data_IF_808930527421
#
_entry.id   IF_808930527421
#
_cell.length_a   1.000
_cell.length_b   1.000
_cell.length_c   1.000
_cell.angle_alpha   90.00
_cell.angle_beta   90.00
_cell.angle_gamma   90.00
#
_symmetry.space_group_name_H-M   'P 1'
#
loop_
_entity.id
_entity.type
_entity.pdbx_description
1 polymer ?
#
# COMPACT_ATOMS: atom_id res chain seq x y z
N UNK A 1 -1.53 -11.89 -11.10
CA UNK A 1 0.07 -12.85 -10.79
C UNK A 1 -0.63 -14.23 -10.94
N UNK A 2 0.48 -15.21 -10.77
CA UNK A 2 0.14 -16.29 -10.40
C UNK A 2 0.13 -16.47 -9.21
N UNK A 3 -0.50 -17.75 -8.69
CA UNK A 3 -0.46 -18.06 -7.34
C UNK A 3 0.75 -17.26 -5.91
N UNK A 4 1.14 -16.95 -5.60
CA UNK A 4 2.40 -16.46 -4.72
C UNK A 4 2.90 -18.29 -4.20
N UNK A 5 3.91 -18.21 -4.15
CA UNK A 5 4.53 -19.63 -4.01
C UNK A 5 4.12 -19.46 -2.67
N UNK A 6 3.71 -20.49 -1.62
CA UNK A 6 3.48 -20.17 -0.20
C UNK A 6 4.70 -21.71 0.36
N UNK A 7 5.46 -21.34 1.54
CA UNK A 7 6.60 -22.13 1.68
C UNK A 7 5.90 -22.62 3.27
N UNK A 8 5.20 -23.55 3.66
CA UNK A 8 4.53 -23.61 5.26
C UNK A 8 5.41 -24.13 5.85
N UNK A 9 5.72 -24.11 7.37
CA UNK A 9 6.33 -24.48 8.38
C UNK A 9 7.04 -25.98 8.02
N UNK A 10 5.87 -26.97 7.84
CA UNK A 10 6.76 -28.57 7.43
C UNK A 10 7.74 -28.36 6.31
N UNK A 11 7.30 -27.65 5.18
CA UNK A 11 8.68 -27.37 4.07
C UNK A 11 9.75 -26.96 5.31
N UNK A 12 9.52 -25.56 5.73
CA UNK A 12 10.51 -24.49 5.78
C UNK A 12 11.48 -26.52 6.84
N UNK A 13 10.95 -26.71 7.38
CA UNK A 13 11.65 -27.82 8.56
C UNK A 13 12.46 -28.73 7.38
N UNK A 14 11.85 -29.27 6.13
CA UNK A 14 12.48 -30.15 5.65
C UNK A 14 13.40 -29.82 4.74
N UNK A 15 12.93 -28.17 4.17
CA UNK A 15 14.66 -27.09 3.62
C UNK A 15 15.68 -26.96 4.02
N UNK A 16 15.39 -26.28 5.84
CA UNK A 16 16.13 -25.70 6.72
C UNK A 16 16.71 -26.32 7.96
N UNK A 17 18.02 -26.74 7.42
CA UNK A 17 19.12 -27.49 8.29
C UNK A 17 19.27 -26.76 9.71
N UNK A 18 19.11 -26.62 11.17
CA UNK A 18 20.22 -25.89 11.92
C UNK A 18 21.14 -25.38 11.60
N UNK A 19 22.35 -26.47 10.76
CA UNK A 19 23.38 -26.37 11.02
C UNK A 19 24.17 -25.38 9.84
N UNK A 20 22.75 -25.20 8.67
CA UNK A 20 22.69 -24.14 7.40
C UNK A 20 22.50 -22.56 8.12
N UNK A 21 21.89 -22.88 8.91
CA UNK A 21 20.30 -21.36 9.60
C UNK A 21 21.68 -21.02 10.52
N UNK A 22 22.32 -21.45 11.22
CA UNK A 22 23.08 -21.04 12.61
C UNK A 22 24.49 -20.30 11.66
N UNK A 23 24.81 -21.26 10.57
CA UNK A 23 26.01 -20.31 9.40
C UNK A 23 25.42 -19.11 9.02
N UNK A 24 24.17 -19.36 8.12
CA UNK A 24 23.82 -17.87 8.11
C UNK A 24 23.28 -17.06 8.54
N UNK A 25 22.89 -17.16 9.96
CA UNK A 25 22.61 -16.41 11.01
C UNK A 25 23.73 -16.03 11.81
N UNK A 26 24.77 -16.16 11.74
CA UNK A 26 26.14 -15.96 12.04
C UNK A 26 26.69 -15.06 11.25
N UNK A 27 26.86 -15.17 9.81
CA UNK A 27 27.27 -14.51 8.64
C UNK A 27 26.71 -13.08 8.88
N UNK A 28 24.93 -13.13 8.83
CA UNK A 28 24.08 -11.89 8.64
C UNK A 28 24.54 -11.07 10.27
N UNK A 29 24.56 -11.77 11.03
CA UNK A 29 24.93 -10.98 12.89
C UNK A 29 26.48 -10.36 12.41
N UNK A 30 27.37 -10.84 11.76
CA UNK A 30 28.82 -10.36 11.74
C UNK A 30 28.90 -9.16 10.40
N UNK A 31 28.32 -9.42 9.34
CA UNK A 31 27.79 -8.94 8.22
C UNK A 31 27.39 -7.11 8.75
N UNK A 32 25.78 -7.50 9.06
CA UNK A 32 25.62 -6.28 10.13
C UNK A 32 26.28 -5.66 10.69
N UNK A 33 27.15 -6.05 11.88
CA UNK A 33 27.51 -5.38 12.76
C UNK A 33 29.04 -4.73 12.50
N UNK A 34 29.49 -5.34 11.09
CA UNK A 34 30.70 -4.66 10.47
C UNK A 34 30.28 -3.58 9.37
N UNK A 35 29.51 -3.88 8.40
CA UNK A 35 28.93 -3.48 7.45
C UNK A 35 27.43 -2.46 7.82
N UNK A 36 26.89 -1.87 8.28
CA UNK A 36 25.77 -1.30 8.13
C UNK A 36 25.09 -0.86 7.21
N UNK A 37 26.01 -0.07 6.41
CA UNK A 37 25.55 0.80 5.30
C UNK A 37 25.10 -0.77 4.80
N UNK A 38 25.86 -2.08 4.06
CA UNK A 38 24.92 -2.89 3.25
C UNK A 38 23.28 -3.45 3.57
N UNK A 39 23.12 -2.94 4.69
CA UNK A 39 21.52 -3.15 5.11
C UNK A 39 20.19 -1.82 5.11
N UNK A 40 19.56 -1.71 4.29
CA UNK A 40 18.28 -0.89 4.79
C UNK A 40 17.38 -1.53 5.79
N UNK A 41 17.28 -1.31 6.66
CA UNK A 41 16.46 -1.67 8.36
C UNK A 41 16.04 -0.56 8.82
N UNK A 42 15.00 -0.38 8.30
CA UNK A 42 14.02 0.83 9.75
C UNK A 42 13.71 -0.53 10.98
N UNK A 43 13.74 1.03 11.94
CA UNK A 43 12.77 0.16 13.15
C UNK A 43 11.59 -0.22 13.00
N UNK A 44 11.13 -1.66 13.89
CA UNK A 44 9.96 -2.17 13.57
C UNK A 44 8.88 -1.43 13.63
N UNK A 45 7.60 -1.27 12.86
CA UNK A 45 6.45 -0.11 13.05
C UNK A 45 5.22 -1.14 14.21
N UNK A 46 4.30 -1.06 14.09
CA UNK A 46 3.72 -1.61 15.16
C UNK A 46 2.12 -0.72 14.70
N UNK A 47 1.55 -1.31 14.22
CA UNK A 47 -0.24 -1.29 14.72
C UNK A 47 -0.98 -1.96 15.93
N UNK A 48 -1.35 -0.86 16.96
CA UNK A 48 -2.02 -1.82 18.17
C UNK A 48 -3.83 -2.12 18.01
N UNK A 49 -4.28 -3.04 18.44
CA UNK A 49 -5.77 -3.21 17.96
C UNK A 49 -6.45 -3.16 19.59
N UNK A 50 -7.91 -2.79 19.62
CA UNK A 50 -8.56 -2.41 20.80
C UNK A 50 -8.58 -3.33 21.94
N UNK A 51 -8.09 -4.77 21.42
CA UNK A 51 -8.56 -5.68 22.61
C UNK A 51 -6.39 -6.13 22.41
N UNK A 52 -5.55 -5.04 22.80
CA UNK A 52 -4.52 -5.60 22.76
C UNK A 52 -3.42 -6.15 21.85
N UNK A 53 -3.88 -6.65 20.72
CA UNK A 53 -3.67 -7.15 19.66
C UNK A 53 -2.85 -6.19 19.16
N UNK A 54 -1.43 -6.66 18.40
CA UNK A 54 -0.37 -6.21 17.62
C UNK A 54 -0.35 -6.77 15.99
N UNK A 55 -0.19 -5.94 15.12
CA UNK A 55 0.43 -6.14 14.06
C UNK A 55 1.60 -5.74 13.83
N UNK A 56 2.96 -6.36 13.59
CA UNK A 56 4.38 -5.94 13.22
C UNK A 56 4.84 -6.08 12.10
N UNK A 57 5.10 -5.16 11.99
CA UNK A 57 6.00 -4.79 10.17
C UNK A 57 7.91 -4.83 10.11
N UNK A 58 8.80 -5.59 9.98
CA UNK A 58 9.73 -5.64 9.80
C UNK A 58 10.62 -5.49 8.15
N UNK A 59 10.30 -4.83 7.95
CA UNK A 59 10.93 -4.85 6.49
C UNK A 59 12.54 -4.70 6.04
N UNK A 60 13.22 -4.90 4.96
CA UNK A 60 14.52 -5.00 5.31
C UNK A 60 15.35 -5.45 4.02
N UNK A 61 16.51 -4.68 3.42
CA UNK A 61 16.88 -4.72 2.62
C UNK A 61 18.41 -5.52 3.30
N UNK A 62 18.80 -6.74 2.71
CA UNK A 62 19.66 -7.21 2.91
C UNK A 62 20.88 -7.29 1.67
N UNK A 63 21.91 -6.29 1.39
CA UNK A 63 22.63 -6.30 -0.07
C UNK A 63 23.38 -7.78 -0.65
N UNK A 64 24.43 -8.36 0.77
CA UNK A 64 25.48 -9.41 0.70
C UNK A 64 24.14 -10.57 0.27
N UNK A 65 23.17 -10.49 0.44
CA UNK A 65 22.81 -12.06 0.38
C UNK A 65 21.11 -11.23 -0.86
N UNK A 66 21.21 -10.07 -1.34
CA UNK A 66 19.98 -9.63 -2.55
C UNK A 66 18.69 -10.12 -1.60
N UNK A 67 18.46 -10.30 -0.58
CA UNK A 67 17.16 -10.36 -0.04
C UNK A 67 16.80 -9.27 0.28
N UNK A 68 15.49 -8.95 -0.26
CA UNK A 68 14.73 -7.80 0.04
C UNK A 68 12.99 -8.77 0.51
N UNK A 69 13.30 -8.15 2.21
CA UNK A 69 12.04 -8.75 2.69
C UNK A 69 11.14 -8.25 3.64
N UNK A 70 10.09 -8.57 3.90
CA UNK A 70 9.47 -8.20 5.00
C UNK A 70 8.78 -9.25 5.92
N UNK A 71 9.29 -8.73 7.27
CA UNK A 71 8.15 -10.17 8.08
C UNK A 71 6.89 -9.08 8.80
N UNK A 72 6.00 -10.04 8.40
CA UNK A 72 4.55 -9.25 8.60
C UNK A 72 4.16 -10.61 10.70
N UNK A 73 4.06 -10.01 11.47
CA UNK A 73 4.00 -10.74 12.89
C UNK A 73 2.41 -10.21 13.44
N UNK A 74 1.26 -10.89 13.81
CA UNK A 74 0.22 -10.22 14.97
C UNK A 74 0.43 -11.28 15.83
N UNK A 75 0.39 -10.29 17.06
CA UNK A 75 0.50 -10.91 18.49
C UNK A 75 -0.19 -10.85 19.26
N UNK A 76 -1.37 -11.77 19.55
CA UNK A 76 -2.11 -11.72 20.08
C UNK A 76 -2.51 -12.67 21.29
N UNK A 77 -2.13 -12.11 22.48
CA UNK A 77 -1.41 -12.85 24.02
C UNK A 77 -3.02 -13.00 24.67
N UNK A 78 -4.03 -13.08 24.22
CA UNK A 78 -5.43 -13.70 25.01
C UNK A 78 -5.76 -14.59 23.77
N UNK A 79 -5.07 -15.38 22.75
CA UNK A 79 -5.66 -16.74 21.82
C UNK A 79 -5.02 -17.66 23.39
N UNK A 80 -6.39 -18.68 23.48
CA UNK A 80 -6.11 -19.96 23.73
C UNK A 80 -6.14 -21.16 22.81
N UNK A 81 -6.83 -21.28 22.29
CA UNK A 81 -6.61 -22.56 21.09
C UNK A 81 -5.89 -21.97 20.04
N UNK A 82 -5.48 -20.94 20.07
CA UNK A 82 -4.54 -20.16 18.61
C UNK A 82 -3.01 -20.19 19.03
N UNK A 83 -1.74 -19.79 18.63
CA UNK A 83 -1.05 -19.33 18.46
C UNK A 83 -1.03 -17.64 18.85
N UNK A 84 -0.12 -17.70 20.08
CA UNK A 84 0.25 -16.05 20.24
C UNK A 84 0.10 -15.23 19.61
N UNK A 85 1.76 -15.86 18.76
CA UNK A 85 2.33 -15.38 17.41
C UNK A 85 2.01 -16.31 16.51
N UNK A 86 1.51 -15.30 15.07
CA UNK A 86 1.09 -15.77 13.74
C UNK A 86 2.02 -15.08 12.56
N UNK A 87 2.01 -15.20 11.26
CA UNK A 87 2.16 -14.02 10.50
C UNK A 87 3.20 -14.84 8.87
N UNK A 88 3.87 -14.19 8.78
CA UNK A 88 4.15 -14.48 7.25
C UNK A 88 5.29 -13.48 6.95
N UNK A 89 6.87 -14.46 6.49
CA UNK A 89 7.72 -13.39 5.63
C UNK A 89 7.61 -13.57 4.21
N UNK A 90 7.62 -12.24 3.71
CA UNK A 90 7.69 -11.88 2.28
C UNK A 90 9.03 -11.88 1.76
N UNK A 91 9.25 -12.56 0.57
CA UNK A 91 10.89 -12.06 0.07
C UNK A 91 10.26 -11.64 -1.11
N UNK A 92 11.02 -10.76 -2.10
CA UNK A 92 11.04 -10.38 -3.11
C UNK A 92 11.93 -10.49 -3.83
N UNK A 93 12.31 -10.17 -5.71
CA UNK A 93 13.23 -10.08 -5.95
C UNK A 93 13.68 -8.52 -5.75
N UNK A 94 14.84 -8.05 -5.56
CA UNK A 94 15.15 -6.74 -4.83
C UNK A 94 15.72 -6.02 -6.37
N UNK A 95 15.92 -6.89 -7.54
CA UNK A 95 15.82 -5.83 -9.19
C UNK A 95 14.45 -5.70 -9.70
N UNK A 96 13.80 -6.10 -9.54
CA UNK A 96 12.38 -6.07 -10.30
C UNK A 96 11.25 -5.70 -9.65
N UNK A 97 11.70 -6.58 -8.47
CA UNK A 97 9.78 -6.07 -6.87
C UNK A 97 9.14 -7.34 -7.43
N UNK A 98 9.65 -8.48 -7.83
CA UNK A 98 8.49 -9.46 -8.00
C UNK A 98 8.56 -10.13 -6.36
N UNK A 99 7.03 -10.77 -6.09
CA UNK A 99 7.04 -11.65 -5.19
C UNK A 99 7.24 -12.83 -5.27
N UNK A 100 8.56 -13.36 -4.77
CA UNK A 100 9.15 -14.68 -5.02
C UNK A 100 8.75 -15.42 -4.09
N UNK A 101 8.21 -15.23 -2.49
CA UNK A 101 8.02 -16.37 -1.87
C UNK A 101 7.19 -15.50 -1.28
N UNK A 102 6.33 -16.84 0.33
CA UNK A 102 5.79 -16.29 1.18
C UNK A 102 6.01 -17.28 2.22
N UNK A 103 6.41 -17.24 3.11
CA UNK A 103 7.12 -17.71 4.36
C UNK A 103 6.26 -17.83 5.45
N UNK A 104 5.58 -18.93 6.27
CA UNK A 104 5.71 -19.11 7.78
C UNK A 104 6.72 -18.44 8.92
N UNK A 105 5.70 -17.65 9.32
CA UNK A 105 6.78 -16.50 10.13
C UNK A 105 6.86 -17.24 11.47
N UNK A 106 6.13 -18.27 11.81
CA UNK A 106 5.88 -18.86 13.27
C UNK A 106 7.12 -19.56 12.99
N UNK A 107 7.27 -20.67 12.10
CA UNK A 107 8.40 -21.33 12.09
C UNK A 107 9.42 -21.01 11.73
N UNK A 108 10.30 -19.77 10.86
CA UNK A 108 11.20 -19.01 10.90
C UNK A 108 11.67 -18.49 11.78
N UNK A 109 10.79 -17.58 12.22
CA UNK A 109 10.89 -16.67 14.28
C UNK A 109 11.51 -18.07 14.88
N UNK A 110 10.83 -19.09 15.01
CA UNK A 110 11.38 -20.10 16.07
C UNK A 110 12.40 -20.79 15.71
N UNK A 111 12.66 -21.09 14.95
CA UNK A 111 13.99 -21.70 14.26
C UNK A 111 15.31 -20.90 14.01
N UNK A 112 14.96 -19.46 13.49
CA UNK A 112 15.83 -18.12 13.51
C UNK A 112 16.07 -18.22 15.03
N UNK A 113 15.54 -17.97 15.80
CA UNK A 113 15.62 -17.13 17.41
C UNK A 113 16.41 -18.82 17.70
N UNK A 114 16.10 -19.82 18.19
CA UNK A 114 16.97 -20.82 18.35
C UNK A 114 18.72 -20.49 17.96
N UNK A 115 18.81 -20.85 16.56
CA UNK A 115 20.08 -20.35 15.82
C UNK A 115 20.51 -19.29 16.18
N UNK A 116 20.09 -17.97 16.47
CA UNK A 116 20.76 -16.79 16.88
C UNK A 116 21.37 -16.91 18.58
N UNK A 117 20.53 -17.90 19.08
CA UNK A 117 21.24 -18.50 20.48
C UNK A 117 22.29 -19.32 20.40
N UNK A 118 22.40 -19.88 19.60
CA UNK A 118 23.32 -20.98 19.31
C UNK A 118 24.67 -20.26 18.56
N UNK A 119 24.27 -19.36 17.98
CA UNK A 119 25.44 -18.53 17.38
C UNK A 119 25.82 -18.06 18.70
N UNK A 120 25.48 -17.06 19.61
CA UNK A 120 25.85 -16.46 20.67
C UNK A 120 26.64 -17.32 21.77
N UNK A 121 26.40 -18.91 21.70
CA UNK A 121 27.12 -19.98 22.84
C UNK A 121 28.34 -20.10 22.18
N UNK A 122 28.50 -20.10 20.50
CA UNK A 122 29.62 -20.92 19.83
C UNK A 122 30.81 -19.70 20.05
N UNK A 123 30.54 -18.51 20.04
CA UNK A 123 31.38 -17.83 19.97
C UNK A 123 31.89 -17.03 21.00
N UNK A 124 31.13 -17.29 22.21
CA UNK A 124 31.04 -16.90 23.76
C UNK A 124 32.43 -18.09 24.37
N UNK A 125 31.39 -19.41 23.97
CA UNK A 125 32.27 -20.50 24.75
C UNK A 125 33.46 -21.23 23.34
N UNK A 126 34.00 -20.59 22.46
CA UNK A 126 35.17 -21.01 22.30
C UNK A 126 35.41 -22.49 21.38
N UNK A 127 33.69 -22.97 21.43
CA UNK A 127 33.94 -24.82 21.23
C UNK A 127 34.34 -24.35 19.50
N UNK A 128 35.50 -24.87 19.62
CA UNK A 128 36.18 -25.79 18.46
C UNK A 128 34.89 -26.55 17.56
N UNK A 129 34.61 -26.61 16.34
CA UNK A 129 34.10 -27.73 15.78
C UNK A 129 33.88 -28.75 15.86
N UNK A 130 34.99 -29.33 16.52
CA UNK A 130 34.64 -31.01 16.12
C UNK A 130 33.81 -31.11 17.44
N UNK A 131 33.56 -30.45 18.43
CA UNK A 131 32.66 -31.36 19.97
C UNK A 131 31.44 -31.01 19.21
N UNK A 132 30.77 -30.53 18.46
CA UNK A 132 29.64 -30.40 17.83
C UNK A 132 28.86 -31.48 17.20
N UNK A 133 29.76 -32.07 15.72
CA UNK A 133 29.45 -33.38 15.57
C UNK A 133 29.34 -34.31 16.42
N UNK A 134 30.02 -34.71 17.29
CA UNK A 134 29.68 -35.76 18.71
C UNK A 134 28.28 -35.17 19.60
N UNK A 135 27.55 -34.24 19.75
CA UNK A 135 26.89 -34.10 20.56
C UNK A 135 25.12 -33.79 19.45
N UNK A 136 25.47 -33.45 18.46
CA UNK A 136 24.47 -33.44 17.41
C UNK A 136 23.48 -34.93 17.49
N UNK A 137 24.27 -36.34 17.48
CA UNK A 137 23.82 -37.25 17.37
C UNK A 137 22.96 -37.89 18.33
N UNK A 138 23.11 -37.13 19.54
CA UNK A 138 21.54 -37.40 20.60
C UNK A 138 20.60 -36.91 19.99
N UNK A 139 19.36 -37.52 19.35
CA UNK A 139 18.61 -37.18 19.03
C UNK A 139 17.49 -36.97 20.54
N UNK A 140 17.52 -36.10 20.81
CA UNK A 140 16.47 -35.85 22.05
C UNK A 140 14.94 -35.43 21.71
N UNK A 141 14.37 -36.30 21.31
CA UNK A 141 13.30 -36.59 21.26
C UNK A 141 12.19 -36.01 22.27
N UNK A 142 12.16 -34.68 21.91
CA UNK A 142 11.27 -33.89 22.74
C UNK A 142 10.38 -34.06 21.96
N UNK A 143 9.23 -35.10 22.40
CA UNK A 143 7.62 -34.97 21.75
C UNK A 143 6.98 -33.96 22.45
N UNK A 144 6.94 -32.66 22.01
CA UNK A 144 5.78 -31.61 22.28
C UNK A 144 4.85 -32.34 21.38
N UNK A 145 3.95 -32.85 21.97
CA UNK A 145 2.62 -33.28 21.63
C UNK A 145 2.05 -31.56 21.16
N UNK A 146 2.36 -30.42 20.52
CA UNK A 146 1.71 -29.57 20.26
C UNK A 146 1.24 -30.20 18.82
N UNK A 147 -0.33 -29.83 19.24
CA UNK A 147 -1.20 -29.80 18.46
C UNK A 147 -1.01 -28.96 17.22
N UNK A 148 -0.30 -28.29 16.65
CA UNK A 148 -0.23 -27.79 15.83
C UNK A 148 -1.64 -28.15 15.18
N UNK A 149 -2.98 -27.20 14.97
CA UNK A 149 -3.65 -26.94 13.96
C UNK A 149 -3.29 -26.86 12.53
N UNK A 150 -2.99 -27.40 11.62
CA UNK A 150 -2.68 -26.93 10.12
C UNK A 150 -3.37 -25.26 9.83
N UNK A 151 -3.38 -24.90 10.10
CA UNK A 151 -3.87 -23.27 9.62
C UNK A 151 -3.51 -23.82 7.74
N UNK A 152 -4.88 -23.61 7.29
CA UNK A 152 -4.70 -23.81 5.75
C UNK A 152 -4.09 -22.68 5.29
N UNK A 153 -3.37 -23.05 3.66
CA UNK A 153 -3.04 -21.71 2.94
C UNK A 153 -3.72 -21.04 3.11
N UNK A 154 -4.19 -19.72 3.53
CA UNK A 154 -4.71 -18.66 3.39
C UNK A 154 -5.21 -18.48 1.92
N UNK A 155 -6.53 -18.37 1.25
CA UNK A 155 -6.51 -17.85 -0.43
C UNK A 155 -5.82 -16.70 -0.23
N UNK A 156 -5.35 -16.37 -1.82
CA UNK A 156 -4.92 -15.76 -2.83
C UNK A 156 -5.98 -15.37 -3.62
N UNK A 157 -6.69 -14.09 -3.28
CA UNK A 157 -7.83 -13.03 -3.96
C UNK A 157 -6.93 -12.41 -5.30
N UNK A 158 -7.30 -12.76 -6.25
CA UNK A 158 -6.53 -12.10 -7.53
C UNK A 158 -7.22 -11.16 -8.15
N UNK A 159 -6.63 -10.39 -8.69
CA UNK A 159 -6.94 -9.20 -8.94
C UNK A 159 -8.24 -9.18 -9.91
N UNK A 160 -8.01 -10.10 -10.96
CA UNK A 160 -9.54 -10.55 -11.51
C UNK A 160 -10.72 -11.04 -10.51
N UNK A 161 -10.66 -11.57 -9.62
CA UNK A 161 -11.76 -12.12 -8.62
C UNK A 161 -11.97 -10.47 -8.00
N UNK A 162 -11.36 -9.69 -7.73
CA UNK A 162 -11.69 -8.27 -7.33
C UNK A 162 -12.34 -7.66 -8.02
N UNK A 163 -11.89 -7.36 -9.35
CA UNK A 163 -12.88 -7.11 -10.13
C UNK A 163 -14.42 -7.53 -10.46
N UNK A 164 -14.23 -8.89 -10.26
CA UNK A 164 -15.73 -9.53 -10.47
C UNK A 164 -16.46 -9.12 -9.18
N UNK A 165 -15.94 -8.98 -8.20
CA UNK A 165 -15.99 -8.87 -6.62
C UNK A 165 -16.53 -7.47 -6.12
N UNK A 166 -15.95 -6.57 -6.48
CA UNK A 166 -16.10 -5.36 -6.23
C UNK A 166 -16.40 -3.89 -7.05
N UNK A 167 -17.73 -3.43 -6.62
CA UNK A 167 -18.11 -1.97 -7.33
C UNK A 167 -17.79 -1.09 -6.63
N UNK A 168 -18.23 -0.16 -7.81
CA UNK A 168 -17.93 1.02 -7.18
C UNK A 168 -18.19 2.15 -6.51
N UNK A 169 -19.91 1.58 -6.49
CA UNK A 169 -21.05 2.06 -5.47
C UNK A 169 -20.93 1.34 -4.15
N UNK A 170 -20.22 0.76 -4.09
CA UNK A 170 -20.29 0.20 -2.86
C UNK A 170 -18.54 0.62 -1.95
N UNK A 171 -17.80 0.43 -2.89
CA UNK A 171 -16.12 1.04 -2.66
C UNK A 171 -16.22 2.45 -2.18
N UNK A 172 -16.48 2.99 -2.76
CA UNK A 172 -17.16 4.46 -2.68
C UNK A 172 -17.61 5.15 -1.70
N UNK A 173 -18.59 4.78 -0.89
CA UNK A 173 -18.83 4.84 0.48
C UNK A 173 -17.91 4.63 1.85
N UNK A 174 -17.46 3.04 1.25
CA UNK A 174 -16.64 2.79 2.53
C UNK A 174 -15.02 3.68 2.11
N UNK A 175 -14.96 3.97 1.51
CA UNK A 175 -13.31 4.79 1.20
C UNK A 175 -13.74 6.05 2.17
N UNK A 176 -15.40 6.62 1.60
CA UNK A 176 -15.32 7.86 2.76
C UNK A 176 -15.45 7.95 3.96
N UNK A 177 -16.27 6.50 4.61
CA UNK A 177 -16.17 6.24 5.66
C UNK A 177 -14.86 6.47 6.68
N UNK A 178 -13.94 5.53 5.44
CA UNK A 178 -12.63 5.49 6.11
C UNK A 178 -11.46 6.52 6.39
N UNK A 179 -11.85 7.90 5.30
CA UNK A 179 -11.54 9.07 5.00
C UNK A 179 -11.51 10.05 6.70
N UNK A 180 -13.08 9.51 6.82
CA UNK A 180 -13.90 10.53 8.02
C UNK A 180 -13.22 10.16 9.26
N UNK A 181 -13.22 8.68 9.32
CA UNK A 181 -12.46 8.13 10.63
C UNK A 181 -10.92 8.38 10.60
N UNK A 182 -10.42 8.47 9.70
CA UNK A 182 -8.84 8.65 9.58
C UNK A 182 -8.62 10.31 10.42
N UNK A 183 -9.26 11.08 9.74
CA UNK A 183 -9.55 12.40 9.71
C UNK A 183 -10.14 12.87 11.91
N UNK A 184 -11.18 12.38 11.94
CA UNK A 184 -11.74 12.47 13.20
C UNK A 184 -12.14 12.15 14.05
N UNK A 185 -11.21 10.16 14.47
CA UNK A 185 -11.63 9.45 15.39
C UNK A 185 -10.50 8.62 15.39
N UNK A 186 -9.22 9.64 16.20
CA UNK A 186 -7.88 9.28 16.15
C UNK A 186 -7.71 7.99 16.96
N UNK A 187 -8.70 7.71 18.09
CA UNK A 187 -8.70 6.58 19.11
C UNK A 187 -9.13 5.33 18.46
N UNK A 188 -9.55 5.44 17.01
CA UNK A 188 -10.72 3.96 16.33
C UNK A 188 -10.01 3.23 15.52
N UNK A 189 -8.50 4.08 15.15
CA UNK A 189 -7.96 3.50 14.16
C UNK A 189 -6.01 3.91 14.39
N UNK A 190 -5.26 3.18 14.19
CA UNK A 190 -3.97 2.86 14.18
C UNK A 190 -3.09 2.64 13.01
N UNK A 191 -2.35 3.89 12.25
CA UNK A 191 -2.01 3.57 11.33
C UNK A 191 -0.42 4.74 11.32
N UNK A 192 0.50 4.26 11.38
CA UNK A 192 1.81 4.67 11.39
C UNK A 192 2.32 5.25 10.11
N UNK A 193 3.05 6.00 9.80
CA UNK A 193 3.80 6.17 8.52
C UNK A 193 4.37 5.58 7.76
N UNK A 194 3.89 5.41 6.38
CA UNK A 194 4.49 4.33 5.72
C UNK A 194 6.10 4.37 5.79
N UNK A 195 6.38 2.95 6.20
CA UNK A 195 7.64 2.60 5.76
C UNK A 195 8.42 2.05 4.58
N UNK A 196 9.76 2.95 4.48
CA UNK A 196 10.57 2.49 3.21
C UNK A 196 11.92 1.85 3.53
N UNK A 197 11.92 0.87 2.40
CA UNK A 197 13.25 0.51 2.08
C UNK A 197 13.37 0.24 1.31
N UNK A 198 14.58 0.79 0.98
CA UNK A 198 15.68 0.97 -0.02
C UNK A 198 15.92 -0.24 -0.72
N UNK A 199 15.79 -0.77 -2.09
CA UNK A 199 16.37 -2.23 -2.73
C UNK A 199 17.87 -2.44 -3.03
N UNK A 200 18.65 -1.35 -2.81
CA UNK A 200 20.03 -1.14 -3.45
C UNK A 200 19.92 -0.62 -4.59
N UNK A 201 18.95 -1.04 -5.23
CA UNK A 201 18.89 -0.24 -7.07
C UNK A 201 18.29 0.68 -6.89
N UNK A 202 17.22 1.03 -8.18
CA UNK A 202 16.18 1.89 -8.25
C UNK A 202 15.03 1.93 -7.80
N UNK A 203 14.66 0.51 -7.51
CA UNK A 203 13.95 0.38 -6.45
C UNK A 203 13.70 0.40 -4.88
N UNK A 204 11.96 0.37 -4.52
CA UNK A 204 11.79 0.40 -2.83
C UNK A 204 10.54 -0.52 -2.76
N UNK A 205 10.39 -1.22 -1.20
CA UNK A 205 9.61 -1.91 -1.19
C UNK A 205 8.68 -0.62 0.35
N UNK A 206 7.66 -0.82 0.03
CA UNK A 206 7.05 0.15 1.11
C UNK A 206 5.80 -1.27 2.06
N UNK A 207 5.81 -0.18 3.33
CA UNK A 207 4.95 -1.01 3.96
C UNK A 207 3.84 0.26 4.94
N UNK A 208 2.42 -0.60 4.58
CA UNK A 208 1.69 0.59 5.10
C UNK A 208 0.55 -0.37 5.83
N UNK A 209 1.10 -0.44 7.03
CA UNK A 209 -0.03 -1.43 8.11
C UNK A 209 -1.55 -0.51 9.10
N UNK A 210 -2.13 -0.70 8.92
CA UNK A 210 -3.17 -0.51 9.63
C UNK A 210 -4.56 -0.96 10.48
N UNK A 211 -4.77 -0.52 11.14
CA UNK A 211 -6.35 -1.38 12.20
C UNK A 211 -7.39 0.15 11.93
N UNK A 212 -8.42 -0.60 11.69
CA UNK A 212 -9.71 0.45 11.93
C UNK A 212 -10.56 -0.10 12.61
N UNK A 213 -11.12 0.00 13.49
CA UNK A 213 -12.10 -0.81 14.63
C UNK A 213 -13.44 -0.13 13.82
N UNK A 214 -13.78 0.52 13.30
CA UNK A 214 -14.87 0.94 12.75
C UNK A 214 -15.32 0.05 11.34
N UNK A 215 -14.46 -0.62 10.65
CA UNK A 215 -13.93 -0.80 9.76
C UNK A 215 -14.11 -2.67 10.31
N UNK A 216 -13.31 -3.03 10.68
CA UNK A 216 -13.43 -4.37 11.66
C UNK A 216 -11.81 -4.85 10.94
N UNK A 217 -11.19 -4.33 10.23
CA UNK A 217 -10.50 -4.38 9.44
C UNK A 217 -8.86 -4.44 10.23
N UNK A 218 -7.84 -5.01 10.04
CA UNK A 218 -6.45 -5.41 10.54
C UNK A 218 -6.07 -5.68 8.80
N UNK A 219 -4.75 -4.53 8.51
CA UNK A 219 -4.20 -5.14 7.37
C UNK A 219 -2.89 -4.41 7.21
N UNK A 220 -2.04 -5.02 6.27
CA UNK A 220 -0.90 -4.63 5.94
C UNK A 220 -0.86 -4.46 3.93
N UNK A 221 -0.53 -3.41 3.37
CA UNK A 221 -0.32 -3.27 1.98
C UNK A 221 1.65 -3.37 1.68
N UNK A 222 1.83 -4.50 1.31
CA UNK A 222 2.99 -4.80 0.66
C UNK A 222 3.02 -4.34 -0.73
N UNK A 223 3.78 -2.83 -0.86
CA UNK A 223 4.30 -2.73 -2.39
C UNK A 223 5.61 -2.50 -2.63
N UNK A 224 5.84 -3.16 -3.62
CA UNK A 224 7.11 -2.63 -4.18
C UNK A 224 7.03 -1.56 -5.22
N UNK A 225 8.25 -0.46 -5.77
CA UNK A 225 8.08 0.57 -6.72
C UNK A 225 9.40 0.29 -7.42
N UNK A 226 9.50 -0.45 -8.60
CA UNK A 226 10.63 -0.54 -9.64
C UNK A 226 10.18 0.44 -10.97
N UNK A 227 10.70 1.62 -10.87
CA UNK A 227 10.35 2.45 -12.33
C UNK A 227 10.81 2.27 -13.96
N UNK A 228 11.86 1.68 -13.53
CA UNK A 228 12.35 0.93 -14.60
C UNK A 228 12.09 -0.41 -15.43
N UNK A 229 11.00 -0.84 -14.51
CA UNK A 229 10.57 -2.33 -15.30
C UNK A 229 9.52 -2.13 -16.75
N UNK A 230 9.68 -2.81 -17.58
CA UNK A 230 9.55 -2.80 -19.06
C UNK A 230 8.74 -3.66 -19.23
N UNK A 231 8.99 -5.29 -18.91
CA UNK A 231 7.79 -6.41 -18.79
C UNK A 231 7.27 -6.60 -18.04
N UNK A 232 7.39 -6.07 -16.65
CA UNK A 232 6.82 -5.79 -15.69
C UNK A 232 5.95 -4.84 -15.00
N UNK A 233 4.50 -4.66 -13.90
CA UNK A 233 4.15 -3.36 -13.92
C UNK A 233 5.29 -2.94 -12.40
N UNK A 234 5.10 -1.73 -12.50
CA UNK A 234 6.29 -1.01 -12.35
C UNK A 234 6.28 -0.69 -10.44
N UNK A 235 4.67 -1.00 -9.91
CA UNK A 235 4.11 -1.14 -8.98
C UNK A 235 3.73 -2.88 -8.90
N UNK A 236 4.24 -3.25 -8.02
CA UNK A 236 3.61 -4.92 -7.44
C UNK A 236 3.50 -4.96 -6.01
N UNK A 237 2.92 -6.25 -5.47
CA UNK A 237 2.63 -6.20 -4.42
C UNK A 237 1.07 -7.12 -3.87
N UNK A 238 1.18 -7.16 -2.37
CA UNK A 238 -0.06 -7.65 -1.77
C UNK A 238 -0.49 -7.28 -0.54
N UNK A 239 -1.65 -7.34 -0.60
CA UNK A 239 -2.68 -6.65 0.85
C UNK A 239 -2.70 -7.88 1.40
N UNK A 240 -2.16 -8.09 2.85
CA UNK A 240 -2.44 -9.10 4.13
C UNK A 240 -3.56 -8.62 4.54
N UNK A 241 -5.20 -9.41 5.12
CA UNK A 241 -5.62 -9.13 5.40
C UNK A 241 -5.66 -10.20 7.32
N UNK A 242 -6.05 -10.10 7.95
CA UNK A 242 -6.00 -10.49 9.51
C UNK A 242 -7.22 -10.15 10.24
N UNK A 243 -7.63 -11.47 11.05
CA UNK A 243 -8.69 -11.31 11.90
C UNK A 243 -8.33 -10.03 12.74
N UNK A 244 -8.85 -9.14 12.98
CA UNK A 244 -8.44 -8.20 14.69
C UNK A 244 -8.50 -8.82 15.78
N UNK A 245 -9.29 -9.89 15.83
CA UNK A 245 -9.38 -10.82 17.30
C UNK A 245 -8.70 -11.84 17.64
N UNK A 246 -8.08 -12.64 16.61
CA UNK A 246 -6.99 -13.58 17.31
C UNK A 246 -5.95 -13.57 16.14
N UNK A 247 -6.05 -12.32 15.30
CA UNK A 247 -4.54 -11.98 14.40
C UNK A 247 -3.89 -12.74 13.71
N UNK A 248 -4.88 -14.03 13.04
CA UNK A 248 -4.93 -14.86 12.31
C UNK A 248 -4.97 -14.36 10.76
N UNK A 249 -4.08 -14.74 9.71
CA UNK A 249 -4.31 -14.31 8.05
C UNK A 249 -5.22 -14.77 8.01
N UNK A 250 -6.01 -14.56 7.20
CA UNK A 250 -7.39 -14.57 6.82
C UNK A 250 -7.24 -14.40 4.96
N UNK A 251 -6.99 -13.63 4.32
CA UNK A 251 -6.61 -13.40 3.02
C UNK A 251 -5.28 -12.68 2.68
N UNK A 252 -4.93 -12.98 1.29
CA UNK A 252 -4.08 -12.59 0.88
C UNK A 252 -3.96 -12.00 -0.69
N UNK A 253 -4.82 -10.16 -1.27
CA UNK A 253 -5.24 -9.94 -2.16
C UNK A 253 -4.12 -9.05 -2.95
N UNK A 254 -4.30 -8.79 -4.11
CA UNK A 254 -3.84 -8.43 -5.03
C UNK A 254 -3.55 -6.78 -4.79
N UNK A 255 -1.99 -6.08 -4.09
CA UNK A 255 -2.39 -5.05 -4.36
C UNK A 255 -2.34 -4.22 -5.06
N UNK A 256 -2.11 -4.30 -6.63
CA UNK A 256 -2.28 -3.38 -7.96
C UNK A 256 -3.73 -3.15 -7.90
N UNK A 257 -4.41 -3.83 -7.83
CA UNK A 257 -5.92 -3.88 -8.41
C UNK A 257 -6.55 -3.03 -6.97
N UNK A 258 -5.86 -3.59 -5.90
CA UNK A 258 -6.68 -2.54 -4.52
C UNK A 258 -6.60 -1.72 -4.62
N UNK A 259 -4.93 -1.61 -4.95
CA UNK A 259 -4.44 0.18 -4.79
C UNK A 259 -5.36 1.10 -6.39
N UNK A 260 -5.55 0.45 -7.47
CA UNK A 260 -6.48 0.99 -8.17
C UNK A 260 -7.60 1.77 -8.10
N UNK A 261 -8.53 0.55 -7.44
CA UNK A 261 -9.52 0.71 -7.13
C UNK A 261 -9.80 1.85 -5.90
N UNK A 262 -9.43 1.59 -4.95
CA UNK A 262 -9.15 2.51 -3.57
C UNK A 262 -8.68 3.70 -4.29
N UNK A 263 -8.08 3.74 -4.63
CA UNK A 263 -7.18 5.60 -5.02
C UNK A 263 -8.43 6.45 -5.92
N UNK A 264 -8.92 5.56 -6.70
CA UNK A 264 -9.96 6.18 -8.11
C UNK A 264 -11.19 6.26 -7.29
N UNK A 265 -11.41 5.72 -5.79
CA UNK A 265 -12.61 6.08 -5.10
C UNK A 265 -12.16 7.52 -3.93
N UNK A 266 -10.76 7.12 -3.24
CA UNK A 266 -11.02 8.29 -2.43
C UNK A 266 -10.53 10.00 -3.34
N UNK A 267 -10.55 10.02 -4.88
CA UNK A 267 -11.00 11.22 -5.78
C UNK A 267 -12.19 10.90 -6.23
N UNK A 268 -12.78 9.95 -6.15
CA UNK A 268 -14.35 10.38 -6.41
C UNK A 268 -15.20 10.59 -5.34
N UNK A 269 -14.76 10.48 -4.10
CA UNK A 269 -15.38 10.95 -3.20
C UNK A 269 -15.00 12.37 -2.50
N UNK A 270 -13.55 12.87 -3.26
CA UNK A 270 -12.86 14.21 -3.14
C UNK A 270 -14.06 15.10 -4.33
N UNK A 271 -14.28 14.60 -5.17
CA UNK A 271 -15.24 15.18 -6.29
C UNK A 271 -16.25 15.18 -5.93
N UNK A 272 -16.92 14.13 -5.69
CA UNK A 272 -18.71 14.82 -4.69
C UNK A 272 -18.85 16.16 -3.87
N UNK A 273 -17.67 16.12 -3.55
CA UNK A 273 -17.56 17.27 -2.35
C UNK A 273 -17.43 18.74 -2.69
N UNK A 274 -16.01 18.67 -3.51
CA UNK A 274 -15.22 19.53 -4.38
C UNK A 274 -15.46 20.06 -5.66
N UNK A 275 -16.38 19.17 -6.60
CA UNK A 275 -16.56 19.28 -8.06
C UNK A 275 -17.93 19.79 -7.97
N UNK A 276 -18.43 20.89 -9.00
CA UNK A 276 -19.85 20.55 -9.33
C UNK A 276 -20.82 19.33 -9.66
N UNK A 277 -21.91 19.75 -9.04
CA UNK A 277 -22.97 18.32 -9.03
C UNK A 277 -23.18 18.39 -10.89
N UNK A 278 -22.79 19.06 -11.16
CA UNK A 278 -23.47 18.95 -12.46
C UNK A 278 -22.21 18.96 -13.95
N UNK A 279 -21.10 18.63 -13.24
CA UNK A 279 -20.05 18.21 -14.12
C UNK A 279 -20.17 17.23 -15.20
N UNK A 280 -19.62 17.68 -16.19
CA UNK A 280 -19.88 16.56 -17.41
C UNK A 280 -19.09 16.32 -18.16
N UNK A 281 -17.46 16.93 -17.84
CA UNK A 281 -16.19 17.24 -18.52
C UNK A 281 -15.25 16.72 -17.54
N UNK A 282 -14.45 15.15 -18.09
CA UNK A 282 -13.07 14.88 -17.34
C UNK A 282 -12.54 14.75 -18.34
N UNK A 283 -11.02 15.48 -17.96
CA UNK A 283 -9.56 15.58 -17.88
C UNK A 283 -9.00 14.46 -17.42
N UNK A 284 -8.08 13.50 -18.00
CA UNK A 284 -6.75 12.80 -17.27
C UNK A 284 -5.81 13.18 -18.10
N UNK A 285 -4.82 13.60 -16.91
CA UNK A 285 -3.44 13.86 -17.30
C UNK A 285 -2.87 12.19 -16.60
N UNK A 286 -2.78 12.17 -17.46
CA UNK A 286 -2.09 10.20 -17.78
C UNK A 286 -2.56 9.42 -18.94
N UNK A 287 -2.19 8.01 -18.82
CA UNK A 287 -2.65 6.60 -19.34
C UNK A 287 -2.46 5.67 -18.75
N UNK A 288 -2.16 5.28 -17.60
CA UNK A 288 -1.82 4.01 -17.02
C UNK A 288 -2.61 3.57 -16.20
N UNK A 289 -2.42 2.74 -15.22
CA UNK A 289 -3.35 1.96 -14.51
C UNK A 289 -4.75 2.78 -13.85
N UNK A 290 -4.29 4.04 -13.24
CA UNK A 290 -4.83 4.77 -12.60
C UNK A 290 -5.87 5.55 -13.20
N UNK A 291 -5.37 6.03 -14.66
CA UNK A 291 -6.36 6.57 -15.52
C UNK A 291 -7.62 6.18 -15.63
N UNK A 292 -7.73 4.42 -15.52
CA UNK A 292 -9.13 3.95 -16.07
C UNK A 292 -9.56 3.89 -15.26
N UNK A 293 -9.34 3.26 -13.88
CA UNK A 293 -10.20 3.49 -12.69
C UNK A 293 -10.62 4.62 -12.26
N UNK A 294 -9.95 6.14 -12.05
CA UNK A 294 -10.57 7.10 -12.14
C UNK A 294 -11.71 7.34 -13.34
N UNK A 295 -11.41 7.23 -14.07
CA UNK A 295 -12.55 7.21 -15.39
C UNK A 295 -14.22 6.53 -14.57
N UNK A 296 -14.07 5.33 -14.11
CA UNK A 296 -14.62 3.98 -13.91
C UNK A 296 -15.83 4.93 -12.55
N UNK A 297 -14.74 5.11 -11.73
CA UNK A 297 -14.69 5.84 -10.56
C UNK A 297 -15.82 7.44 -10.59
N UNK A 298 -15.02 8.27 -11.15
CA UNK A 298 -16.11 9.54 -11.62
C UNK A 298 -17.40 9.01 -12.12
N UNK A 299 -17.44 8.50 -13.34
CA UNK A 299 -18.44 8.11 -14.17
C UNK A 299 -19.30 7.02 -13.32
N UNK A 300 -18.88 6.73 -11.84
CA UNK A 300 -20.33 6.53 -11.34
C UNK A 300 -21.06 7.14 -10.85
N UNK A 301 -20.50 8.53 -10.60
CA UNK A 301 -21.14 9.61 -9.22
C UNK A 301 -21.58 11.18 -10.77
N UNK A 302 -20.80 11.12 -11.31
CA UNK A 302 -21.32 12.22 -12.29
C UNK A 302 -22.01 11.52 -14.05
N UNK A 303 -22.81 12.35 -14.94
CA UNK A 303 -23.28 11.64 -15.84
C UNK A 303 -21.79 12.62 -16.65
N UNK A 304 -20.90 12.57 -17.33
CA UNK A 304 -19.47 12.67 -17.38
C UNK A 304 -20.08 12.78 -18.77
N UNK A 305 -20.29 13.73 -19.84
CA UNK A 305 -20.61 13.65 -21.43
C UNK A 305 -19.00 13.95 -22.93
N UNK A 306 -18.20 13.90 -21.90
CA UNK A 306 -16.83 14.29 -22.57
C UNK A 306 -16.10 14.27 -21.66
N UNK A 307 -15.12 13.25 -22.23
CA UNK A 307 -13.65 12.59 -21.75
C UNK A 307 -12.15 13.28 -22.25
N UNK A 308 -11.35 13.89 -22.25
CA UNK A 308 -9.91 14.43 -22.17
C UNK A 308 -9.27 13.40 -22.19
N UNK A 309 -8.02 12.96 -22.71
CA UNK A 309 -7.26 12.16 -22.56
C UNK A 309 -5.50 12.61 -22.90
N UNK A 310 -4.84 12.81 -22.60
CA UNK A 310 -3.50 13.72 -22.25
C UNK A 310 -1.95 12.41 -21.30
N UNK A 311 -1.54 12.37 -22.43
CA UNK A 311 -0.08 11.63 -22.13
C UNK A 311 1.05 11.48 -23.22
N UNK A 312 2.08 11.43 -22.62
CA UNK A 312 3.59 11.66 -23.27
C UNK A 312 3.73 10.39 -24.34
N UNK A 313 2.95 9.17 -24.04
CA UNK A 313 2.90 7.85 -24.53
C UNK A 313 1.67 7.99 -25.96
N UNK A 314 1.52 8.03 -27.07
CA UNK A 314 0.65 8.22 -28.03
C UNK A 314 0.08 6.71 -28.07
N UNK A 315 0.94 5.48 -28.07
CA UNK A 315 -0.16 4.01 -27.54
C UNK A 315 -0.68 3.59 -26.71
N UNK A 316 0.23 3.95 -25.72
CA UNK A 316 -0.34 3.91 -24.12
C UNK A 316 -1.97 4.86 -24.22
N UNK A 317 -1.99 6.17 -24.77
CA UNK A 317 -3.20 6.82 -24.46
C UNK A 317 -4.75 6.51 -25.56
N UNK A 318 -4.25 5.95 -26.71
CA UNK A 318 -5.04 5.21 -27.72
C UNK A 318 -5.39 3.76 -27.19
N UNK A 319 -4.42 3.02 -26.67
CA UNK A 319 -5.37 2.07 -26.01
C UNK A 319 -6.43 2.34 -24.79
N UNK A 320 -5.91 3.08 -23.70
CA UNK A 320 -7.21 3.62 -22.91
C UNK A 320 -8.17 4.09 -23.56
N UNK A 321 -7.83 5.18 -24.59
CA UNK A 321 -8.96 5.32 -24.87
C UNK A 321 -10.51 4.84 -25.77
N UNK A 322 -9.64 3.36 -26.48
CA UNK A 322 -10.30 2.38 -26.91
C UNK A 322 -11.50 1.32 -25.92
N UNK A 323 -10.08 1.57 -24.42
CA UNK A 323 -10.98 0.35 -23.73
C UNK A 323 -11.74 1.39 -22.86
N UNK A 324 -12.35 2.48 -23.14
CA UNK A 324 -12.88 3.37 -22.37
C UNK A 324 -14.68 3.64 -23.03
N UNK A 325 -14.21 3.36 -24.58
CA UNK A 325 -14.90 3.50 -25.27
C UNK A 325 -15.64 2.16 -25.20
N UNK A 326 -15.13 1.01 -24.78
CA UNK A 326 -15.97 -0.34 -24.40
C UNK A 326 -16.48 -0.30 -23.51
N UNK A 327 -16.12 0.54 -22.53
CA UNK A 327 -16.85 0.65 -21.06
C UNK A 327 -17.93 1.88 -21.43
N UNK A 328 -18.38 2.89 -22.19
CA UNK A 328 -19.21 3.71 -21.85
C UNK A 328 -19.15 4.19 -23.49
N UNK A 329 -20.38 4.69 -23.58
CA UNK A 329 -21.22 5.29 -24.90
C UNK A 329 -21.00 6.63 -25.39
N UNK A 330 -20.51 6.72 -24.79
CA UNK A 330 -19.74 8.32 -25.40
C UNK A 330 -18.21 8.81 -26.01
N UNK A 331 -18.13 9.95 -26.60
CA UNK A 331 -17.16 9.88 -27.55
C UNK A 331 -15.76 10.49 -26.66
N UNK A 332 -14.72 10.12 -26.48
CA UNK A 332 -13.32 10.52 -26.26
C UNK A 332 -12.62 11.57 -26.97
N UNK A 333 -12.32 12.76 -26.80
CA UNK A 333 -11.16 13.68 -27.20
C UNK A 333 -9.95 13.59 -26.83
N UNK A 334 -8.94 14.39 -27.48
CA UNK A 334 -7.51 14.15 -27.75
C UNK A 334 -6.70 15.25 -28.06
N UNK A 335 -5.77 15.51 -26.82
CA UNK A 335 -4.69 16.49 -26.79
C UNK A 335 -5.21 17.98 -26.09
N UNK A 336 -4.09 18.73 -25.66
CA UNK A 336 -3.63 20.18 -25.08
C UNK A 336 -4.64 20.88 -25.14
N UNK A 337 -6.19 20.97 -25.18
CA UNK A 337 -7.16 21.70 -24.84
C UNK A 337 -7.48 20.81 -23.47
N UNK A 338 -7.39 19.77 -23.47
CA UNK A 338 -7.86 18.39 -22.56
C UNK A 338 -8.17 19.14 -20.94
N UNK A 339 -7.40 20.45 -20.52
CA UNK A 339 -7.44 20.74 -19.36
C UNK A 339 -8.52 22.06 -19.65
N UNK A 340 -8.61 22.82 -20.64
CA UNK A 340 -9.56 23.78 -21.24
C UNK A 340 -11.52 23.41 -20.85
N UNK A 341 -12.07 24.31 -20.48
CA UNK A 341 -13.36 23.97 -19.91
C UNK A 341 -13.38 22.69 -19.23
N UNK A 342 -12.53 22.03 -18.77
CA UNK A 342 -12.73 21.08 -18.08
C UNK A 342 -13.42 21.01 -16.48
N UNK A 343 -14.31 20.52 -15.91
CA UNK A 343 -15.24 20.58 -14.76
C UNK A 343 -14.28 19.88 -13.29
N UNK A 344 -14.03 18.39 -13.81
CA UNK A 344 -12.64 17.48 -12.89
C UNK A 344 -11.82 17.13 -13.92
N UNK A 345 -10.35 17.51 -13.60
CA UNK A 345 -9.31 16.80 -13.93
C UNK A 345 -8.30 16.08 -12.61
N UNK A 346 -8.30 14.86 -13.60
CA UNK A 346 -7.26 14.28 -12.83
C UNK A 346 -5.76 13.69 -13.65
N UNK A 347 -5.19 13.84 -12.12
CA UNK A 347 -3.40 14.14 -12.57
C UNK A 347 -3.07 12.64 -11.88
N UNK A 348 -2.76 11.56 -13.03
CA UNK A 348 -1.94 10.47 -12.40
C UNK A 348 -1.00 10.26 -13.38
N UNK A 349 0.19 10.91 -13.35
CA UNK A 349 1.65 10.67 -14.09
C UNK A 349 2.60 9.94 -13.42
N UNK A 350 2.99 9.56 -13.81
CA UNK A 350 5.11 9.38 -13.30
C UNK A 350 5.69 10.87 -13.57
N UNK A 351 5.20 12.11 -13.62
CA UNK A 351 5.91 13.20 -13.87
C UNK A 351 7.07 13.49 -12.90
N UNK A 352 8.31 14.36 -13.23
CA UNK A 352 8.72 14.57 -12.07
C UNK A 352 8.45 16.29 -11.90
N UNK A 353 8.52 16.77 -12.95
CA UNK A 353 8.07 18.08 -13.55
C UNK A 353 6.55 18.29 -13.25
N UNK A 354 5.97 19.89 -12.90
CA UNK A 354 5.05 20.06 -13.49
C UNK A 354 3.98 19.58 -14.61
N UNK A 355 2.78 19.25 -14.76
CA UNK A 355 2.12 18.64 -15.96
C UNK A 355 0.86 19.79 -15.72
N UNK A 356 0.29 20.31 -14.86
CA UNK A 356 -0.62 21.40 -14.47
C UNK A 356 -0.43 22.92 -14.32
N UNK A 357 -0.94 23.75 -14.60
CA UNK A 357 -0.58 24.98 -14.47
C UNK A 357 -1.61 26.01 -14.59
N UNK A 358 -2.06 26.86 -13.81
CA UNK A 358 -3.42 27.27 -13.11
C UNK A 358 -4.18 28.22 -14.39
N UNK A 359 -3.40 29.31 -15.77
CA UNK A 359 -4.06 29.49 -16.48
C UNK A 359 -4.49 28.87 -17.30
N UNK A 360 -4.15 27.48 -16.98
CA UNK A 360 -4.76 26.49 -18.39
C UNK A 360 -6.52 26.16 -17.81
N UNK A 361 -6.48 26.26 -16.37
CA UNK A 361 -8.11 25.62 -15.68
C UNK A 361 -8.95 26.79 -15.49
N UNK A 362 -10.10 26.20 -16.13
CA UNK A 362 -11.45 26.84 -15.46
C UNK A 362 -11.14 27.33 -14.00
N UNK A 363 -11.60 28.55 -13.80
CA UNK A 363 -12.05 28.99 -12.56
C UNK A 363 -12.84 28.29 -11.22
N UNK A 364 -13.94 27.16 -11.58
CA UNK A 364 -14.47 26.57 -11.05
C UNK A 364 -14.20 25.14 -10.55
N UNK A 365 -13.18 24.48 -11.67
CA UNK A 365 -12.63 23.28 -12.24
C UNK A 365 -12.18 22.83 -10.74
N UNK A 366 -12.25 21.33 -10.24
CA UNK A 366 -11.53 20.85 -9.15
C UNK A 366 -10.63 19.65 -9.96
N UNK A 367 -9.58 19.63 -9.15
CA UNK A 367 -8.49 18.78 -9.87
C UNK A 367 -8.34 17.66 -8.56
N UNK A 368 -8.01 16.56 -9.23
CA UNK A 368 -8.03 15.44 -7.96
C UNK A 368 -5.90 14.97 -8.78
N UNK A 369 -5.06 15.35 -7.67
CA UNK A 369 -3.84 15.61 -7.87
C UNK A 369 -3.27 13.75 -6.91
N UNK A 370 -2.97 12.66 -8.23
CA UNK A 370 -2.83 11.33 -7.48
C UNK A 370 -1.68 10.87 -7.73
N UNK A 371 -0.29 11.46 -8.78
CA UNK A 371 0.95 11.45 -9.10
C UNK A 371 1.55 12.23 -7.94
N UNK A 372 3.13 12.34 -8.53
CA UNK A 372 3.69 13.02 -7.83
C UNK A 372 3.96 12.62 -5.53
N UNK A 373 4.01 11.35 -5.61
CA UNK A 373 4.09 10.52 -3.88
C UNK A 373 5.40 10.84 -3.37
N UNK A 374 6.91 11.52 -4.00
CA UNK A 374 7.70 11.70 -3.33
C UNK A 374 8.00 13.33 -2.98
N UNK A 375 8.81 13.72 -2.19
CA UNK A 375 9.24 15.00 -2.11
C UNK A 375 9.87 16.09 -3.26
N UNK A 376 10.33 14.62 -3.76
CA UNK A 376 11.04 15.68 -5.25
C UNK A 376 10.63 15.99 -6.60
N UNK A 377 9.33 15.04 -7.06
CA UNK A 377 8.05 15.31 -7.33
C UNK A 377 6.96 16.01 -7.70
N UNK A 378 6.75 16.66 -8.42
CA UNK A 378 5.56 17.51 -8.67
C UNK A 378 4.63 17.25 -10.05
N UNK A 379 3.28 17.25 -9.98
CA UNK A 379 2.52 17.31 -11.54
C UNK A 379 1.73 18.90 -11.32
N UNK A 380 2.20 19.70 -9.75
CA UNK A 380 1.10 20.59 -10.32
C UNK A 380 2.29 21.87 -9.99
N UNK A 381 1.94 22.58 -10.83
CA UNK A 381 2.74 23.96 -10.65
C UNK A 381 2.59 25.23 -9.64
N UNK A 382 3.58 25.50 -8.91
CA UNK A 382 3.14 26.37 -8.05
C UNK A 382 1.92 27.34 -8.33
N UNK A 383 1.81 28.04 -9.38
CA UNK A 383 0.34 29.00 -9.75
C UNK A 383 -0.89 27.84 -9.16
N UNK A 384 -0.84 26.45 -9.68
CA UNK A 384 -2.49 25.96 -9.53
C UNK A 384 -2.22 25.70 -7.29
N UNK A 385 -1.48 25.48 -7.14
CA UNK A 385 -1.34 25.35 -5.56
C UNK A 385 -1.56 26.09 -4.60
N UNK A 386 -1.02 27.25 -5.29
CA UNK A 386 -1.60 29.02 -4.66
C UNK A 386 -2.79 29.60 -4.64
N UNK A 387 -3.32 29.33 -6.03
CA UNK A 387 -4.73 29.85 -6.15
C UNK A 387 -5.66 28.85 -5.85
N UNK A 388 -5.32 27.65 -5.66
CA UNK A 388 -6.63 26.77 -5.14
C UNK A 388 -6.97 26.26 -3.50
N UNK A 389 -8.16 26.29 -3.45
CA UNK A 389 -8.19 25.55 -1.82
C UNK A 389 -7.62 24.18 -2.11
N UNK A 390 -7.20 24.06 -1.62
CA UNK A 390 -5.80 22.44 -1.56
C UNK A 390 -6.39 21.96 -0.27
N UNK A 391 -7.12 20.35 -0.39
CA UNK A 391 -7.60 19.48 0.70
C UNK A 391 -6.51 18.55 0.07
N UNK A 392 -5.85 17.91 1.38
CA UNK A 392 -5.28 16.32 1.50
C UNK A 392 -5.95 15.23 1.95
N UNK A 393 -5.46 14.30 1.32
CA UNK A 393 -6.34 12.83 2.23
C UNK A 393 -5.75 13.14 3.82
N UNK A 394 -3.83 13.27 3.80
CA UNK A 394 -3.46 13.58 5.42
C UNK A 394 -2.76 15.02 4.91
N UNK A 395 -2.22 15.34 6.22
CA UNK A 395 -1.84 16.68 6.19
C UNK A 395 0.08 16.30 6.70
N UNK A 396 -0.09 15.53 6.67
CA UNK A 396 1.26 14.44 7.24
C UNK A 396 1.82 13.79 6.64
N UNK A 397 1.63 13.30 5.69
CA UNK A 397 1.75 12.32 4.66
C UNK A 397 2.08 13.81 3.32
N UNK A 398 1.32 14.30 2.83
CA UNK A 398 1.35 15.63 2.49
C UNK A 398 2.75 16.47 2.21
N UNK A 399 3.16 16.62 4.19
CA UNK A 399 4.22 17.50 4.33
C UNK A 399 5.82 17.06 4.16
N UNK A 400 4.79 15.47 4.26
CA UNK A 400 6.93 14.44 4.62
C UNK A 400 6.95 13.94 3.08
N UNK A 401 5.95 13.79 2.03
CA UNK A 401 5.55 12.70 0.77
C UNK A 401 5.65 13.42 -0.35
N UNK A 402 4.75 14.64 -0.52
CA UNK A 402 4.45 15.50 -1.41
C UNK A 402 5.00 16.26 -2.28
N UNK A 403 5.97 16.35 -3.24
CA UNK A 403 6.51 17.44 -3.70
C UNK A 403 5.57 18.66 -4.49
N UNK A 404 4.35 18.31 -4.59
CA UNK A 404 3.36 19.57 -4.84
C UNK A 404 3.08 20.49 -3.94
N UNK A 405 3.11 19.50 -2.91
CA UNK A 405 3.03 20.75 -1.17
C UNK A 405 4.72 20.76 -0.76
N UNK A 406 5.77 20.18 -0.44
CA UNK A 406 6.91 20.40 0.15
C UNK A 406 7.60 21.52 -0.57
N UNK A 407 7.52 21.44 -2.33
CA UNK A 407 8.51 22.10 -3.21
C UNK A 407 7.98 23.82 -3.24
N UNK A 408 6.38 23.45 -3.36
CA UNK A 408 5.47 24.95 -3.69
C UNK A 408 5.63 25.50 -2.42
N UNK A 409 5.50 25.14 -1.42
CA UNK A 409 5.79 25.40 -0.30
C UNK A 409 3.83 25.64 0.22
N UNK A 410 3.05 25.18 0.04
CA UNK A 410 2.01 24.53 -0.22
C UNK A 410 0.51 24.49 0.90
N UNK A 411 0.00 25.43 1.25
CA UNK A 411 -0.92 24.95 2.68
C UNK A 411 -1.98 24.55 2.37
N UNK A 412 -1.97 23.49 2.75
CA UNK A 412 -2.99 22.22 2.77
C UNK A 412 -4.06 22.83 4.03
N UNK A 413 -5.30 23.23 3.47
CA UNK A 413 -6.25 23.83 4.04
C UNK A 413 -6.92 22.69 4.99
N UNK A 414 -7.62 21.72 4.88
CA UNK A 414 -8.29 20.77 5.08
C UNK A 414 -7.67 19.62 4.69
N UNK A 415 -7.92 18.30 5.66
CA UNK A 415 -7.89 17.14 5.38
C UNK A 415 -9.44 16.58 4.81
N UNK A 416 -9.56 15.70 3.62
CA UNK A 416 -10.49 15.61 3.44
C UNK A 416 -11.42 14.88 4.22
N UNK A 417 -11.39 14.28 5.11
CA UNK A 417 -12.46 13.22 5.62
C UNK A 417 -12.93 14.64 7.27
N UNK A 418 -12.07 15.62 7.82
CA UNK A 418 -12.56 16.69 8.34
C UNK A 418 -13.48 17.43 7.51
N UNK A 419 -13.14 18.18 6.00
CA UNK A 419 -13.89 18.14 5.32
C UNK A 419 -15.72 17.95 5.21
N UNK A 420 -15.35 16.77 4.97
CA UNK A 420 -16.84 15.87 4.94
C UNK A 420 -17.58 15.87 6.45
N UNK A 421 -16.81 15.74 7.21
CA UNK A 421 -17.50 15.55 8.27
C UNK A 421 -17.91 17.10 9.15
N UNK A 422 -17.16 17.81 8.97
CA UNK A 422 -17.03 19.54 9.37
C UNK A 422 -17.71 20.35 8.47
N UNK A 423 -18.18 20.20 7.08
CA UNK A 423 -17.95 20.96 5.94
C UNK A 423 -18.06 22.71 5.96
N UNK A 424 -18.70 22.98 7.19
CA UNK A 424 -19.28 24.79 8.08
C UNK A 424 -17.66 25.30 8.25
N UNK A 425 -16.99 24.16 8.61
CA UNK A 425 -15.47 24.96 9.12
C UNK A 425 -14.65 25.56 8.21
N UNK A 426 -14.83 24.60 6.42
CA UNK A 426 -13.83 25.09 5.89
C UNK A 426 -14.61 26.55 4.94
N UNK A 427 -15.84 26.75 5.41
CA UNK A 427 -16.90 27.70 4.12
C UNK A 427 -15.97 28.60 3.84
N UNK A 428 -15.68 29.35 4.45
CA UNK A 428 -14.39 30.86 3.98
C UNK A 428 -13.33 30.76 3.64
N UNK A 429 -13.19 29.88 4.00
CA UNK A 429 -11.45 29.35 3.56
C UNK A 429 -11.79 28.76 1.85
N UNK A 430 -13.03 28.07 1.80
CA UNK A 430 -13.06 27.75 0.08
C UNK A 430 -13.59 29.00 -0.49
N UNK A 431 -14.43 30.00 0.07
CA UNK A 431 -14.67 31.11 -0.59
C UNK A 431 -13.65 31.89 -0.92
N UNK A 432 -12.86 32.20 0.00
CA UNK A 432 -11.71 33.23 -0.58
C UNK A 432 -11.23 32.67 -1.45
N UNK A 433 -10.64 31.47 -1.95
CA UNK A 433 -10.09 30.61 -2.88
C UNK A 433 -10.65 31.17 -4.27
N UNK A 434 -11.79 31.43 -4.71
CA UNK A 434 -12.46 31.87 -5.94
C UNK A 434 -12.81 30.78 -6.91
N UNK A 435 -13.18 29.46 -6.28
CA UNK A 435 -13.55 28.29 -6.97
C UNK A 435 -12.78 26.91 -7.42
N UNK A 436 -11.24 27.44 -7.42
CA UNK A 436 -10.25 26.12 -7.72
C UNK A 436 -9.91 25.69 -6.91
N UNK A 437 -10.53 24.00 -6.48
CA UNK A 437 -10.15 23.26 -5.85
C UNK A 437 -9.01 21.94 -6.29
N UNK A 438 -8.40 21.74 -5.33
CA UNK A 438 -7.31 20.52 -4.89
C UNK A 438 -7.77 19.90 -4.35
N UNK A 439 -7.70 18.09 -4.94
CA UNK A 439 -7.49 17.27 -3.54
C UNK A 439 -6.28 16.20 -4.04
N UNK A 440 -5.11 16.61 -3.37
CA UNK A 440 -3.66 16.02 -3.10
C UNK A 440 -3.76 14.57 -2.61
N UNK A 441 -3.58 13.29 -3.19
CA UNK A 441 -3.71 12.02 -2.82
C UNK A 441 -2.54 11.72 -2.93
N UNK A 442 -2.29 10.65 -1.86
CA UNK A 442 -1.17 10.06 -1.38
C UNK A 442 -1.49 8.88 -1.10
N UNK A 443 -1.96 8.08 -0.49
CA UNK A 443 -3.16 6.98 -0.08
C UNK A 443 -2.86 6.69 1.17
N UNK A 444 -3.48 6.23 1.70
CA UNK A 444 -3.36 5.95 3.11
C UNK A 444 -3.96 4.20 3.46
N UNK A 445 -3.38 4.09 4.45
CA UNK A 445 -3.23 2.20 5.00
C UNK A 445 -4.82 1.88 4.99
N UNK A 446 -5.70 2.95 5.91
CA UNK A 446 -7.03 2.89 6.43
C UNK A 446 -7.67 2.52 5.06
N UNK A 447 -7.58 3.17 3.96
CA UNK A 447 -7.75 2.89 2.39
C UNK A 447 -7.66 1.28 2.07
N UNK A 448 -6.65 0.92 2.02
CA UNK A 448 -6.46 -0.23 2.04
C UNK A 448 -6.80 -1.33 2.45
N UNK A 449 -7.05 -1.17 3.73
CA UNK A 449 -7.79 -1.67 4.90
C UNK A 449 -8.86 -2.19 5.16
N UNK A 450 -9.51 -0.75 5.15
CA UNK A 450 -11.33 -0.96 4.51
C UNK A 450 -11.68 -1.68 3.26
N UNK A 451 -10.72 -1.53 2.35
CA UNK A 451 -11.15 -2.35 0.93
C UNK A 451 -10.91 -3.70 1.09
N UNK A 452 -9.99 -3.90 1.72
CA UNK A 452 -9.24 -5.28 1.88
C UNK A 452 -10.88 -6.01 2.44
N UNK A 453 -10.89 -5.41 3.76
CA UNK A 453 -12.24 -5.98 4.68
C UNK A 453 -13.33 -6.10 3.51
N UNK A 454 -13.81 -5.04 2.96
CA UNK A 454 -15.05 -5.17 2.18
C UNK A 454 -14.98 -6.47 0.62
N UNK A 455 -13.64 -6.47 0.58
CA UNK A 455 -13.47 -7.81 -0.64
C UNK A 455 -14.11 -9.06 0.17
N UNK A 456 -13.22 -9.15 1.18
CA UNK A 456 -13.32 -10.04 1.88
C UNK A 456 -15.15 -10.35 2.18
N UNK A 457 -15.74 -9.67 2.80
CA UNK A 457 -17.08 -9.68 3.28
C UNK A 457 -17.88 -10.13 2.00
N UNK A 458 -17.52 -9.80 0.72
CA UNK A 458 -17.72 -9.89 -0.28
C UNK A 458 -17.94 -11.04 -0.89
N UNK A 459 -16.43 -11.80 -0.99
CA UNK A 459 -16.28 -13.17 -1.31
C UNK A 459 -17.25 -13.75 0.08
N UNK A 460 -16.99 -14.08 1.30
CA UNK A 460 -17.53 -14.86 1.90
C UNK A 460 -19.05 -14.94 1.89
N UNK A 461 -19.68 -14.00 1.16
CA UNK A 461 -21.65 -14.40 0.72
C UNK A 461 -21.51 -15.09 -0.44
N UNK A 462 -20.87 -15.22 -1.38
CA UNK A 462 -20.53 -16.04 -2.53
C UNK A 462 -20.74 -17.53 -1.81
#
# INVERSE_FOLDING_TARGET
MSNPVFITGPEIKAFLTYEDLITVVERSLVTYSNWKSQFHQPLREKVFTSNNGILATMPCYNAPDAALACKLVTVFPGNHDLPSHQGIVTLFDPNNGSLQALMDAEEITCMRTAAASAVASRRLLCIKRSAFAKAAHQRVMITMATTQQQHGTPPFISGQEIKGLLSYEDLIPTVERSLITYSTKKSEFCQPMRTKVDSGSTGLLLTMPCYSAPDSALACKLVTVFPGNTDLPSHQGIVTLFDPESGSLQALMDAEEITCMRTAAASAVASRHLAHPQSRTLALLGSGAQAFSHFEAIATLFAIECIRVHSRNPERRAALVEKIMLSAKFKPDVMKAAVDQADIVCTVTSSRDPVLRADWLPRLCHVNAVGACRPDQRELDESVTSAAFLVADSRESASSESGDVIVNKATVHAELGELIAHPERFREARASRGGLTVFKSLGLGIEDAATARLVWDLRMKE
#
